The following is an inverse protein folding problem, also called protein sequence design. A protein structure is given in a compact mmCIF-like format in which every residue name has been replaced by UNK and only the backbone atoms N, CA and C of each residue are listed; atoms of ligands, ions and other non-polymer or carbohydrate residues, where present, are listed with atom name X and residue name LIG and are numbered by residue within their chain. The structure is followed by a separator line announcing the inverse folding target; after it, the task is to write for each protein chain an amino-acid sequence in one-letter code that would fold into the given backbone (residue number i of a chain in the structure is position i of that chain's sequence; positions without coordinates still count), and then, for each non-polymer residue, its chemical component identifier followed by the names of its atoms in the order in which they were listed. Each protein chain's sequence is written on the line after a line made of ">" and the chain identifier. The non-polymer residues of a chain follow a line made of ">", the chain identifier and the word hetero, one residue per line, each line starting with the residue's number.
data_IF_978238023614
#
_entry.id   IF_978238023614
#
_cell.length_a   1.000
_cell.length_b   1.000
_cell.length_c   1.000
_cell.angle_alpha   90.00
_cell.angle_beta   90.00
_cell.angle_gamma   90.00
#
_symmetry.space_group_name_H-M   'P 1'
#
loop_
_entity.id
_entity.type
_entity.pdbx_description
1 polymer ?
#
# COMPACT_ATOMS: atom_id res chain seq x y z
N UNK A 1 -24.29 -43.83 -48.42
CA UNK A 1 -23.49 -43.71 -47.28
C UNK A 1 -22.01 -43.65 -48.37
N UNK A 2 -21.03 -42.71 -48.98
CA UNK A 2 -20.40 -42.85 -49.94
C UNK A 2 -19.51 -43.43 -48.82
N UNK A 3 -18.75 -44.62 -48.93
CA UNK A 3 -17.21 -45.15 -48.62
C UNK A 3 -16.18 -44.36 -49.22
N UNK A 4 -15.77 -43.59 -48.34
CA UNK A 4 -14.85 -43.13 -48.55
C UNK A 4 -13.33 -43.83 -48.28
N UNK A 5 -12.43 -44.39 -49.48
CA UNK A 5 -11.82 -45.28 -49.48
C UNK A 5 -10.45 -44.67 -49.07
N UNK A 6 -9.33 -45.74 -48.46
CA UNK A 6 -8.24 -44.65 -48.00
C UNK A 6 -7.17 -44.57 -48.60
N UNK A 7 -7.03 -44.12 -49.49
CA UNK A 7 -6.48 -43.48 -50.73
C UNK A 7 -6.88 -42.22 -50.64
N UNK A 8 -8.37 -42.08 -50.60
CA UNK A 8 -8.94 -40.60 -50.83
C UNK A 8 -8.88 -40.05 -49.57
N UNK A 9 -8.46 -40.86 -48.17
CA UNK A 9 -8.13 -40.46 -46.98
C UNK A 9 -6.59 -39.77 -46.69
N UNK A 10 -5.75 -40.39 -47.44
CA UNK A 10 -4.29 -39.95 -47.81
C UNK A 10 -3.97 -38.78 -48.60
N UNK A 11 -4.99 -38.76 -49.73
CA UNK A 11 -5.18 -37.85 -50.52
C UNK A 11 -5.64 -36.81 -49.80
N UNK A 12 -6.92 -36.28 -49.37
CA UNK A 12 -7.22 -35.09 -47.98
C UNK A 12 -6.12 -34.89 -46.53
N UNK A 13 -4.92 -36.08 -46.28
CA UNK A 13 -3.92 -35.58 -45.68
C UNK A 13 -3.30 -35.15 -45.95
N UNK A 14 -2.71 -35.36 -47.43
CA UNK A 14 -1.29 -34.80 -48.13
C UNK A 14 -1.65 -33.71 -48.10
N UNK A 15 -3.03 -32.76 -48.73
CA UNK A 15 -3.60 -31.55 -49.18
C UNK A 15 -3.25 -30.68 -47.54
N UNK A 16 -4.10 -31.35 -46.52
CA UNK A 16 -3.93 -30.57 -44.97
C UNK A 16 -2.53 -30.64 -44.92
N UNK A 17 -1.92 -31.47 -44.51
CA UNK A 17 -0.45 -30.98 -44.51
C UNK A 17 0.66 -30.10 -45.31
N UNK A 18 0.00 -30.03 -46.88
CA UNK A 18 0.53 -28.88 -47.61
C UNK A 18 0.07 -27.49 -47.56
N UNK A 19 -1.28 -27.55 -46.87
CA UNK A 19 -1.64 -26.29 -46.27
C UNK A 19 -1.38 -25.51 -45.03
N UNK A 20 -0.91 -26.70 -44.45
CA UNK A 20 -0.19 -26.13 -42.93
C UNK A 20 1.44 -25.59 -43.02
N UNK A 21 2.17 -25.89 -44.51
CA UNK A 21 3.51 -26.17 -44.42
C UNK A 21 3.23 -24.47 -45.20
N UNK A 22 2.69 -24.20 -45.88
CA UNK A 22 1.99 -23.15 -46.42
C UNK A 22 1.69 -21.87 -45.48
N UNK A 23 1.59 -22.16 -44.35
CA UNK A 23 1.16 -21.64 -43.21
C UNK A 23 -0.45 -20.84 -42.66
N UNK A 24 -0.74 -21.37 -44.06
CA UNK A 24 -2.06 -20.56 -44.77
C UNK A 24 -3.71 -20.84 -43.72
N UNK A 25 -3.52 -22.17 -42.55
CA UNK A 25 -4.82 -22.03 -42.22
C UNK A 25 -4.34 -23.19 -40.65
N UNK A 26 -4.20 -22.32 -39.66
CA UNK A 26 -4.23 -23.06 -38.25
C UNK A 26 -5.07 -24.07 -37.73
N UNK A 27 -6.18 -23.43 -37.82
CA UNK A 27 -7.48 -24.73 -37.37
C UNK A 27 -7.05 -25.85 -37.69
N UNK A 28 -6.84 -26.05 -39.01
CA UNK A 28 -6.50 -27.62 -39.80
C UNK A 28 -6.13 -28.46 -39.13
N UNK A 29 -4.63 -27.38 -37.98
CA UNK A 29 -3.35 -28.18 -37.09
C UNK A 29 -4.28 -29.52 -36.06
N UNK A 30 -5.57 -28.75 -35.83
CA UNK A 30 -6.18 -29.67 -34.62
C UNK A 30 -7.49 -30.85 -34.97
N UNK A 31 -7.41 -30.92 -36.51
CA UNK A 31 -8.02 -31.81 -36.98
C UNK A 31 -6.75 -33.25 -37.94
N UNK A 32 -6.11 -32.66 -38.10
CA UNK A 32 -4.68 -33.41 -38.59
C UNK A 32 -4.60 -34.66 -37.35
N UNK A 33 -4.35 -34.49 -35.75
CA UNK A 33 -4.20 -35.88 -35.31
C UNK A 33 -5.43 -36.96 -35.48
N UNK A 34 -6.60 -36.46 -35.81
CA UNK A 34 -7.97 -37.19 -35.90
C UNK A 34 -7.79 -38.07 -36.89
N UNK A 35 -7.19 -37.47 -38.14
CA UNK A 35 -7.39 -38.10 -39.30
C UNK A 35 -6.19 -39.08 -38.89
N UNK A 36 -5.12 -38.83 -39.01
CA UNK A 36 -4.10 -39.70 -38.40
C UNK A 36 -4.31 -41.06 -37.53
N UNK A 37 -5.37 -40.67 -36.69
CA UNK A 37 -5.57 -41.88 -35.64
C UNK A 37 -6.72 -42.83 -36.53
N UNK A 38 -7.59 -41.94 -37.67
CA UNK A 38 -8.50 -42.86 -38.24
C UNK A 38 -7.67 -43.77 -39.47
N UNK A 39 -6.83 -43.00 -39.89
CA UNK A 39 -5.68 -43.88 -40.80
C UNK A 39 -4.88 -45.06 -40.28
N UNK A 40 -4.75 -44.69 -38.72
CA UNK A 40 -3.41 -45.62 -38.14
C UNK A 40 -4.75 -46.83 -37.99
N UNK A 41 -6.14 -46.73 -37.66
CA UNK A 41 -7.00 -47.68 -37.58
C UNK A 41 -7.60 -48.53 -38.55
N UNK A 42 -7.44 -47.73 -39.86
CA UNK A 42 -7.44 -48.63 -41.08
C UNK A 42 -6.22 -49.58 -41.21
N UNK A 43 -4.99 -49.15 -41.09
CA UNK A 43 -3.83 -49.66 -41.43
C UNK A 43 -3.95 -50.91 -40.39
N UNK A 44 -3.89 -50.70 -39.21
CA UNK A 44 -4.19 -52.00 -38.27
C UNK A 44 -5.36 -52.94 -38.72
N UNK A 45 -6.31 -52.36 -39.04
CA UNK A 45 -7.14 -53.48 -40.16
C UNK A 45 -6.36 -54.54 -41.12
N UNK A 46 -4.96 -54.08 -41.57
CA UNK A 46 -4.30 -55.46 -42.46
C UNK A 46 -4.59 -55.17 -43.94
N UNK A 47 -6.12 -54.62 -44.00
CA UNK A 47 -6.31 -54.36 -45.52
C UNK A 47 -5.42 -53.58 -46.56
N UNK A 48 -4.62 -53.27 -46.34
CA UNK A 48 -4.56 -51.96 -47.02
C UNK A 48 -3.50 -52.40 -48.15
N UNK A 49 -3.01 -51.23 -48.93
CA UNK A 49 -2.53 -51.61 -49.95
C UNK A 49 -0.93 -51.25 -49.17
N UNK A 50 0.62 -52.23 -49.57
CA UNK A 50 1.76 -51.71 -48.61
C UNK A 50 2.10 -50.62 -49.10
N UNK A 51 2.08 -50.32 -50.91
CA UNK A 51 2.22 -48.73 -51.21
C UNK A 51 2.16 -47.55 -50.83
N UNK A 52 0.26 -47.68 -49.93
CA UNK A 52 -0.35 -46.72 -49.79
C UNK A 52 0.13 -46.28 -48.48
N UNK A 53 0.57 -47.60 -47.36
CA UNK A 53 0.79 -47.24 -45.92
C UNK A 53 2.19 -46.77 -45.90
N UNK A 54 3.25 -46.97 -46.47
CA UNK A 54 4.29 -45.71 -47.39
C UNK A 54 4.05 -44.63 -47.20
N UNK A 55 3.44 -44.23 -48.11
CA UNK A 55 2.98 -42.79 -48.29
C UNK A 55 2.36 -42.55 -47.31
N UNK A 56 1.57 -43.34 -46.53
CA UNK A 56 0.53 -42.51 -44.87
C UNK A 56 2.06 -42.44 -43.99
N UNK A 57 3.34 -43.73 -43.95
CA UNK A 57 4.08 -42.77 -43.11
C UNK A 57 4.92 -41.97 -43.32
N UNK A 58 5.47 -41.81 -44.85
CA UNK A 58 5.91 -40.68 -45.02
C UNK A 58 5.23 -39.46 -44.93
N UNK A 59 3.72 -38.94 -45.19
CA UNK A 59 3.58 -38.30 -44.36
C UNK A 59 2.85 -37.92 -42.91
N UNK A 60 3.13 -38.87 -42.24
CA UNK A 60 2.93 -38.92 -40.97
C UNK A 60 4.59 -38.01 -39.97
N UNK A 61 5.17 -38.54 -40.53
CA UNK A 61 7.12 -38.24 -40.65
C UNK A 61 6.74 -36.59 -40.93
N UNK A 62 6.39 -36.00 -42.02
CA UNK A 62 6.41 -34.90 -42.95
C UNK A 62 5.24 -33.92 -41.48
N UNK A 63 4.41 -34.62 -40.80
CA UNK A 63 3.40 -33.88 -40.06
C UNK A 63 4.22 -33.34 -38.81
N UNK A 64 5.10 -34.33 -38.43
CA UNK A 64 5.83 -34.82 -37.12
C UNK A 64 6.88 -33.36 -36.96
N UNK A 65 7.43 -33.48 -38.34
CA UNK A 65 8.69 -32.23 -38.98
C UNK A 65 7.95 -30.63 -38.65
N UNK A 66 6.94 -30.64 -38.79
CA UNK A 66 6.24 -29.26 -39.60
C UNK A 66 5.77 -29.19 -37.54
N UNK A 67 5.15 -29.99 -37.22
CA UNK A 67 4.35 -29.54 -35.60
C UNK A 67 5.46 -29.53 -34.63
N UNK A 68 6.48 -29.95 -34.45
CA UNK A 68 7.54 -30.38 -33.47
C UNK A 68 8.14 -28.88 -33.53
N UNK A 69 8.71 -28.16 -34.19
CA UNK A 69 9.12 -26.36 -34.03
C UNK A 69 8.23 -25.44 -33.37
N UNK A 70 6.75 -25.47 -34.00
CA UNK A 70 5.98 -24.73 -33.67
C UNK A 70 5.38 -25.26 -31.91
N UNK A 71 5.98 -26.07 -31.37
CA UNK A 71 5.49 -26.55 -29.86
C UNK A 71 6.42 -26.21 -29.25
N UNK A 72 7.79 -26.53 -29.65
CA UNK A 72 9.05 -25.71 -29.09
C UNK A 72 8.83 -24.26 -28.48
N UNK A 73 8.82 -23.07 -29.86
CA UNK A 73 8.67 -21.98 -30.10
C UNK A 73 7.65 -21.61 -29.20
N UNK A 74 6.39 -21.92 -29.08
CA UNK A 74 5.30 -21.94 -28.05
C UNK A 74 5.35 -21.84 -27.12
N UNK A 75 6.44 -22.83 -26.45
CA UNK A 75 6.74 -23.06 -24.90
C UNK A 75 7.90 -22.08 -24.39
N UNK A 76 8.79 -21.50 -25.13
CA UNK A 76 9.83 -20.14 -25.71
C UNK A 76 9.38 -19.39 -25.39
N UNK A 77 8.02 -19.12 -26.14
CA UNK A 77 6.93 -17.68 -25.85
C UNK A 77 6.67 -17.77 -24.43
N UNK A 78 6.25 -18.89 -23.84
CA UNK A 78 5.48 -19.18 -22.77
C UNK A 78 6.48 -18.91 -21.33
N UNK A 79 7.90 -19.69 -21.66
CA UNK A 79 8.65 -19.22 -20.62
C UNK A 79 8.70 -17.41 -20.77
N UNK A 80 9.24 -16.98 -21.87
CA UNK A 80 9.78 -15.59 -22.16
C UNK A 80 8.50 -14.44 -21.64
N UNK A 81 7.13 -14.88 -21.66
CA UNK A 81 6.09 -14.50 -20.41
C UNK A 81 5.69 -14.76 -19.42
N UNK A 82 6.34 -16.13 -19.00
CA UNK A 82 6.27 -15.53 -17.66
C UNK A 82 7.94 -15.17 -16.53
N UNK A 83 9.18 -14.81 -17.35
CA UNK A 83 10.47 -13.62 -17.31
C UNK A 83 9.54 -12.94 -17.02
N UNK A 84 9.35 -12.22 -18.47
CA UNK A 84 8.59 -10.75 -18.38
C UNK A 84 7.83 -10.76 -17.43
N UNK A 85 6.56 -11.02 -16.65
CA UNK A 85 5.94 -10.70 -15.45
C UNK A 85 6.68 -11.25 -14.54
N UNK A 86 7.91 -11.69 -14.46
CA UNK A 86 8.55 -11.89 -13.01
C UNK A 86 9.58 -10.49 -12.74
N UNK A 87 10.08 -10.04 -13.97
CA UNK A 87 10.77 -9.08 -14.01
C UNK A 87 9.64 -7.68 -13.80
N UNK A 88 8.59 -7.70 -14.13
CA UNK A 88 8.05 -6.48 -13.59
C UNK A 88 7.39 -6.38 -12.03
N UNK A 89 6.91 -7.62 -11.37
CA UNK A 89 7.03 -7.99 -10.49
C UNK A 89 8.18 -7.83 -9.32
N UNK A 90 9.48 -7.98 -9.91
CA UNK A 90 10.33 -7.65 -9.21
C UNK A 90 10.84 -5.66 -9.29
N UNK A 91 10.71 -5.00 -10.64
CA UNK A 91 10.47 -3.39 -10.70
C UNK A 91 9.81 -2.97 -9.42
N UNK A 92 8.39 -3.65 -9.16
CA UNK A 92 7.31 -3.30 -7.97
C UNK A 92 7.73 -3.52 -7.06
N UNK A 93 8.42 -4.52 -6.98
CA UNK A 93 9.24 -4.42 -5.19
C UNK A 93 10.03 -3.75 -4.64
N UNK A 94 10.91 -3.29 -5.89
CA UNK A 94 12.04 -2.68 -5.67
C UNK A 94 11.87 -1.18 -5.39
N UNK A 95 10.96 -0.87 -6.32
CA UNK A 95 9.93 0.74 -5.99
C UNK A 95 9.70 0.76 -4.73
N UNK A 96 8.51 -0.18 -4.21
CA UNK A 96 8.00 -0.46 -3.10
C UNK A 96 8.82 -0.66 -1.66
N UNK A 97 9.91 -1.41 -1.91
CA UNK A 97 11.20 -1.36 -1.14
C UNK A 97 12.26 0.29 -0.76
N UNK A 98 11.90 0.82 -1.85
CA UNK A 98 12.51 2.18 -2.22
C UNK A 98 11.87 3.38 -0.89
N UNK A 99 10.08 3.06 -1.11
CA UNK A 99 9.13 4.08 -0.70
C UNK A 99 9.11 3.72 0.81
N UNK A 100 9.09 2.08 1.54
CA UNK A 100 9.50 1.94 3.03
C UNK A 100 10.45 2.61 2.99
N UNK A 101 11.96 2.54 2.51
CA UNK A 101 13.03 3.08 3.40
C UNK A 101 12.68 5.14 3.50
N UNK A 102 12.15 5.35 2.18
CA UNK A 102 12.09 6.60 2.82
C UNK A 102 10.38 7.21 3.98
N UNK A 103 10.04 6.47 4.23
CA UNK A 103 8.87 6.35 5.33
C UNK A 103 9.71 5.95 6.72
N UNK A 104 10.82 5.26 6.69
CA UNK A 104 11.45 4.57 7.46
C UNK A 104 12.34 6.07 7.98
N UNK A 105 12.81 6.63 6.81
CA UNK A 105 13.80 7.84 7.16
C UNK A 105 13.05 8.68 7.87
N UNK A 106 11.96 9.20 7.18
CA UNK A 106 11.05 10.34 7.82
C UNK A 106 10.66 10.16 9.23
N UNK A 107 10.25 8.58 9.41
CA UNK A 107 9.74 8.15 10.97
C UNK A 107 10.85 8.53 12.12
N UNK A 108 12.24 8.38 11.41
CA UNK A 108 13.23 8.52 12.47
C UNK A 108 13.37 9.57 12.30
N UNK A 109 13.41 10.52 11.63
CA UNK A 109 13.62 12.03 11.87
C UNK A 109 12.82 12.68 12.67
N UNK A 110 11.01 12.46 12.52
CA UNK A 110 10.36 12.68 13.22
C UNK A 110 10.14 12.34 15.12
N UNK A 111 11.12 11.01 15.16
CA UNK A 111 10.73 10.81 16.39
C UNK A 111 12.28 11.56 16.71
N UNK A 112 13.52 12.05 15.75
CA UNK A 112 15.00 12.77 16.52
C UNK A 112 13.87 14.54 16.54
N UNK A 113 13.18 14.97 16.10
CA UNK A 113 12.27 16.05 16.64
C UNK A 113 11.68 16.03 17.48
N UNK A 114 10.83 15.06 18.04
CA UNK A 114 10.24 15.00 19.29
C UNK A 114 11.11 14.76 20.34
N UNK A 115 11.92 14.12 20.36
CA UNK A 115 13.35 14.05 21.68
C UNK A 115 13.95 15.43 21.62
N UNK A 116 14.12 16.26 20.98
CA UNK A 116 14.93 17.03 20.86
C UNK A 116 14.04 18.44 21.19
N UNK A 117 12.70 18.28 21.04
CA UNK A 117 11.94 19.10 21.70
C UNK A 117 11.48 19.15 22.59
N UNK A 118 11.75 17.78 23.14
CA UNK A 118 11.39 17.59 24.55
C UNK A 118 11.65 18.22 25.56
N UNK A 119 13.14 18.26 25.54
CA UNK A 119 14.27 19.29 26.50
C UNK A 119 13.61 20.69 26.91
N UNK A 120 13.12 21.39 25.63
CA UNK A 120 13.01 22.79 25.89
C UNK A 120 11.09 22.97 26.38
N UNK A 121 10.99 21.91 25.91
CA UNK A 121 9.40 21.94 26.61
C UNK A 121 9.49 21.85 28.32
N UNK A 122 10.31 20.62 28.64
CA UNK A 122 10.90 20.51 30.09
C UNK A 122 10.98 21.98 30.91
N UNK A 123 11.89 22.15 30.23
CA UNK A 123 12.55 23.78 30.85
C UNK A 123 11.24 24.72 30.70
N UNK A 124 10.49 25.15 29.92
CA UNK A 124 9.58 25.90 29.76
C UNK A 124 8.47 25.86 30.42
N UNK A 125 8.12 24.22 30.84
CA UNK A 125 7.76 23.99 32.38
C UNK A 125 8.01 24.06 33.56
N UNK A 126 9.22 23.96 33.54
CA UNK A 126 9.72 24.08 34.95
C UNK A 126 9.35 25.35 35.77
N UNK A 127 9.76 26.47 34.54
CA UNK A 127 9.82 28.37 34.65
C UNK A 127 8.49 28.62 34.58
N UNK A 128 7.44 28.25 34.03
CA UNK A 128 5.88 28.47 34.48
C UNK A 128 5.64 27.66 36.07
N UNK A 129 6.08 26.90 36.43
CA UNK A 129 6.11 26.23 37.66
C UNK A 129 6.41 26.93 39.20
N UNK A 130 7.73 27.46 39.24
CA UNK A 130 8.61 28.49 39.44
C UNK A 130 7.77 30.13 39.49
N UNK A 131 7.26 30.49 38.24
CA UNK A 131 6.62 31.47 38.03
C UNK A 131 5.13 31.83 38.32
N UNK A 132 4.76 30.21 38.76
CA UNK A 132 3.46 30.53 39.63
C UNK A 132 3.70 30.68 41.02
N UNK A 133 4.77 29.85 41.58
CA UNK A 133 4.69 29.55 42.98
C UNK A 133 5.23 31.12 43.33
N UNK A 134 5.85 31.91 42.52
CA UNK A 134 6.52 33.04 42.73
C UNK A 134 5.07 34.33 42.61
N UNK A 135 4.44 33.99 42.44
CA UNK A 135 3.05 34.52 42.02
C UNK A 135 2.11 33.92 42.93
N UNK A 136 2.00 33.37 43.43
CA UNK A 136 1.22 32.81 44.76
C UNK A 136 1.93 33.36 46.00
N UNK A 137 3.25 33.55 46.28
CA UNK A 137 3.75 34.08 47.51
C UNK A 137 3.45 35.97 47.56
N UNK A 138 3.46 36.42 46.28
CA UNK A 138 3.87 37.93 46.28
C UNK A 138 2.27 38.04 46.41
N UNK A 139 1.04 37.29 45.72
CA UNK A 139 0.01 37.69 45.97
C UNK A 139 -0.47 37.37 47.61
N UNK A 140 0.05 36.60 48.38
CA UNK A 140 -0.26 36.45 49.62
C UNK A 140 0.30 37.35 50.48
N UNK A 141 1.69 38.11 50.08
CA UNK A 141 2.07 39.53 50.87
C UNK A 141 1.17 40.28 50.39
N UNK A 142 0.85 40.55 49.24
CA UNK A 142 0.25 41.40 48.65
C UNK A 142 -1.27 41.35 49.05
N UNK A 143 -2.00 40.69 49.92
CA UNK A 143 -3.12 40.36 50.41
C UNK A 143 -2.50 40.79 52.10
N UNK A 144 -1.54 40.56 52.92
CA UNK A 144 -1.33 40.32 54.36
C UNK A 144 -1.13 42.56 54.21
N UNK A 145 -0.47 42.70 53.34
CA UNK A 145 0.02 44.24 52.83
C UNK A 145 -1.83 44.85 52.83
N UNK A 146 -2.60 44.56 52.05
CA UNK A 146 -3.90 45.13 51.85
C UNK A 146 -4.92 45.16 53.41
N UNK A 147 -4.63 43.74 53.82
CA UNK A 147 -5.43 43.64 54.99
C UNK A 147 -4.62 44.84 56.10
N UNK A 148 -4.06 44.76 56.41
CA UNK A 148 -2.57 45.77 57.06
C UNK A 148 -3.09 47.13 56.80
N UNK A 149 -3.27 47.65 55.81
CA UNK A 149 -3.44 49.05 55.19
C UNK A 149 -5.34 49.16 55.61
N UNK A 150 -5.96 48.50 55.01
CA UNK A 150 -7.36 48.78 55.45
C UNK A 150 -7.34 48.96 57.13
N UNK A 151 -6.93 48.34 57.93
CA UNK A 151 -6.77 48.10 59.81
C UNK A 151 -6.81 49.18 59.94
N UNK A 152 -5.34 50.02 59.29
CA UNK A 152 -4.80 51.00 60.20
C UNK A 152 -5.93 52.22 59.24
N UNK A 153 -6.36 51.95 58.24
CA UNK A 153 -7.18 53.12 57.64
C UNK A 153 -8.89 53.40 58.64
N UNK A 154 -9.01 51.88 59.31
CA UNK A 154 -9.97 51.76 60.50
C UNK A 154 -9.65 52.44 61.48
N UNK A 155 -8.62 52.02 61.85
CA UNK A 155 -8.37 52.71 63.62
C UNK A 155 -8.50 54.29 63.20
N UNK A 156 -7.43 55.36 62.22
CA UNK A 156 -7.46 56.35 61.77
C UNK A 156 -8.83 56.82 61.88
N UNK A 157 -10.20 56.24 61.15
CA UNK A 157 -11.24 56.74 60.90
C UNK A 157 -11.59 56.70 62.62
N UNK A 158 -11.72 55.87 63.19
CA UNK A 158 -12.19 55.17 64.76
C UNK A 158 -11.41 56.35 65.64
N UNK A 159 -10.56 56.91 65.61
CA UNK A 159 -9.78 58.14 65.86
C UNK A 159 -10.55 59.20 66.07
N UNK A 160 -10.67 59.73 64.79
CA UNK A 160 -10.82 60.83 63.88
C UNK A 160 -12.72 60.91 64.40
N UNK A 161 -13.61 59.49 64.71
CA UNK A 161 -14.66 60.03 65.31
C UNK A 161 -14.99 59.90 66.61
N UNK A 162 -13.89 58.98 67.78
CA UNK A 162 -13.94 59.42 68.92
C UNK A 162 -13.44 61.11 68.98
N UNK A 163 -12.66 61.35 68.49
CA UNK A 163 -11.82 62.87 68.68
C UNK A 163 -13.45 63.95 68.61
N UNK A 164 -14.30 63.33 67.17
CA UNK A 164 -15.13 64.82 66.93
C UNK A 164 -16.33 64.45 68.15
N UNK A 165 -16.46 63.61 68.17
CA UNK A 165 -17.80 63.01 69.56
C UNK A 165 -17.16 64.03 70.69
N UNK A 166 -16.21 63.94 71.48
CA UNK A 166 -15.66 64.42 72.59
C UNK A 166 -15.67 66.16 72.17
N UNK A 167 -15.17 66.69 71.40
CA UNK A 167 -15.43 68.04 70.82
C UNK A 167 -16.72 68.63 70.97
N UNK A 168 -17.23 67.83 70.54
CA UNK A 168 -19.07 67.48 70.23
C UNK A 168 -19.69 67.56 72.30
N UNK A 169 -19.15 66.74 72.93
CA UNK A 169 -19.32 66.83 74.39
C UNK A 169 -19.00 68.11 74.90
N UNK A 170 -17.74 68.19 74.87
CA UNK A 170 -17.24 69.43 75.18
C UNK A 170 -18.56 71.24 74.66
N UNK A 171 -18.62 71.15 73.74
CA UNK A 171 -19.02 71.99 72.89
C UNK A 171 -20.62 71.99 73.59
N UNK A 172 -21.40 70.85 73.65
CA UNK A 172 -22.34 70.74 74.34
C UNK A 172 -22.17 71.14 75.93
N UNK A 173 -21.45 70.59 76.97
CA UNK A 173 -21.09 71.08 78.00
C UNK A 173 -21.11 72.30 78.53
N UNK A 174 -20.26 73.33 77.36
CA UNK A 174 -20.09 74.53 77.75
C UNK A 174 -21.49 75.30 77.16
N UNK A 175 -22.24 75.04 76.14
CA UNK A 175 -23.81 75.34 75.98
C UNK A 175 -24.61 75.43 77.49
N UNK A 176 -24.58 74.49 78.10
CA UNK A 176 -25.31 74.26 79.39
C UNK A 176 -25.02 74.38 80.86
N UNK A 177 -23.73 74.43 80.60
CA UNK A 177 -23.05 75.48 81.82
C UNK A 177 -22.73 76.70 81.51
#
# INVERSE_FOLDING_TARGET
>A
MNEMTFSRRIDMLDNSIKELERGTHREDESKLPAMFQICDRLVECGQQPPRLVKRYNELKNRYKCISSPYKELDNEISACKMHMEALSRKSSIDEITRSVQEVVAVSNYINYAINDARFPIDNVMEHLEEGEQYGMLVNEQLSITRRRKLWKAKIIQSILLLLFSLVGVFVLLKIVF
#
